data_IF_520564404476
#
_entry.id   IF_520564404476
#
_cell.length_a   1.000
_cell.length_b   1.000
_cell.length_c   1.000
_cell.angle_alpha   90.00
_cell.angle_beta   90.00
_cell.angle_gamma   90.00
#
_symmetry.space_group_name_H-M   'P 1'
#
loop_
_entity.id
_entity.type
_entity.pdbx_description
1 polymer ?
#
# COMPACT_ATOMS: atom_id res chain seq x y z
N UNK A 1 -40.43 -1.30 -2.46
CA UNK A 1 -40.88 0.16 -2.61
C UNK A 1 -40.30 1.03 -1.05
N UNK A 2 -39.29 1.71 -1.17
CA UNK A 2 -38.78 1.91 -0.38
C UNK A 2 -39.40 3.25 0.40
N UNK A 3 -39.81 3.94 1.04
CA UNK A 3 -40.54 4.86 1.72
C UNK A 3 -39.31 5.75 1.94
N UNK A 4 -39.20 6.97 1.13
CA UNK A 4 -37.88 7.96 1.83
C UNK A 4 -39.08 8.65 3.16
N UNK A 5 -38.14 8.32 3.66
CA UNK A 5 -38.69 9.73 4.54
C UNK A 5 -38.57 10.95 4.62
N UNK A 6 -39.00 12.04 4.73
CA UNK A 6 -38.87 13.34 4.09
C UNK A 6 -38.83 13.75 5.77
N UNK A 7 -37.91 14.67 5.96
CA UNK A 7 -38.12 15.83 7.31
C UNK A 7 -38.53 16.73 6.64
N UNK A 8 -39.60 17.25 7.75
CA UNK A 8 -40.57 18.31 8.17
C UNK A 8 -39.73 19.70 7.81
N UNK A 9 -40.19 20.57 6.87
CA UNK A 9 -39.20 21.70 6.31
C UNK A 9 -39.06 22.51 7.73
N UNK A 10 -39.92 22.46 9.00
CA UNK A 10 -39.95 23.23 10.30
C UNK A 10 -38.45 22.73 11.31
N UNK A 11 -38.78 21.41 10.90
CA UNK A 11 -37.67 20.59 11.68
C UNK A 11 -36.32 21.07 11.39
N UNK A 12 -36.08 20.80 10.01
CA UNK A 12 -34.60 21.44 8.66
C UNK A 12 -34.60 22.56 9.70
N UNK A 13 -35.48 23.77 9.43
CA UNK A 13 -35.32 25.04 9.50
C UNK A 13 -34.67 25.17 10.98
N UNK A 14 -35.19 24.09 12.07
CA UNK A 14 -34.83 24.44 13.23
C UNK A 14 -33.28 23.79 13.66
N UNK A 15 -32.93 22.93 12.96
CA UNK A 15 -31.67 22.54 13.20
C UNK A 15 -30.71 23.19 12.01
N UNK A 16 -30.88 24.25 11.78
CA UNK A 16 -29.88 24.91 10.75
C UNK A 16 -29.11 26.08 11.50
N UNK A 17 -28.94 26.31 12.76
CA UNK A 17 -28.08 26.82 13.23
C UNK A 17 -26.79 25.16 13.79
N UNK A 18 -27.27 24.55 13.90
CA UNK A 18 -26.08 23.28 14.45
C UNK A 18 -25.98 22.91 13.41
N UNK A 19 -26.63 22.88 12.17
CA UNK A 19 -25.49 22.25 11.12
C UNK A 19 -24.45 23.08 10.60
N UNK A 20 -24.41 24.34 11.03
CA UNK A 20 -22.74 25.07 10.50
C UNK A 20 -21.77 24.86 11.48
N UNK A 21 -21.82 24.02 12.85
CA UNK A 21 -20.70 23.40 13.21
C UNK A 21 -20.67 21.80 13.30
N UNK A 22 -21.20 21.42 12.55
CA UNK A 22 -20.92 20.09 12.56
C UNK A 22 -20.68 19.54 10.75
N UNK A 23 -19.23 18.97 10.79
CA UNK A 23 -18.98 18.64 9.40
C UNK A 23 -19.92 17.77 8.79
N UNK A 24 -20.19 17.96 7.53
CA UNK A 24 -21.20 17.17 6.59
C UNK A 24 -21.51 15.52 6.95
N UNK A 25 -22.07 15.28 8.16
CA UNK A 25 -22.15 13.81 8.23
C UNK A 25 -22.37 13.04 7.17
N UNK A 26 -21.18 12.29 6.75
CA UNK A 26 -21.50 11.28 5.43
C UNK A 26 -22.13 9.92 5.68
N UNK A 27 -22.47 10.03 6.91
CA UNK A 27 -23.58 8.79 7.12
C UNK A 27 -25.09 9.08 6.41
N UNK A 28 -25.18 10.74 5.70
CA UNK A 28 -26.56 10.83 5.27
C UNK A 28 -26.81 10.86 4.15
N UNK A 29 -25.39 10.66 3.26
CA UNK A 29 -24.96 10.51 1.90
C UNK A 29 -25.49 9.47 1.12
N UNK A 30 -26.66 9.43 0.64
CA UNK A 30 -27.47 8.63 -0.05
C UNK A 30 -26.18 7.64 -0.30
N UNK A 31 -26.42 6.12 -0.72
CA UNK A 31 -25.50 5.24 -1.17
C UNK A 31 -25.43 5.92 -2.85
N UNK A 32 -26.42 6.42 -3.39
CA UNK A 32 -26.72 6.54 -4.78
C UNK A 32 -25.85 8.16 -5.04
N UNK A 33 -25.31 8.58 -4.20
CA UNK A 33 -24.90 9.46 -4.61
C UNK A 33 -23.10 9.59 -5.23
N UNK A 34 -22.66 8.15 -4.70
CA UNK A 34 -21.73 7.50 -4.76
C UNK A 34 -21.64 6.62 -6.18
N UNK A 35 -22.92 6.61 -6.81
CA UNK A 35 -23.28 6.02 -7.82
C UNK A 35 -23.50 7.53 -9.12
N UNK A 36 -23.58 8.55 -8.61
CA UNK A 36 -24.09 9.21 -9.51
C UNK A 36 -22.60 10.23 -9.83
N UNK A 37 -22.06 9.70 -10.92
CA UNK A 37 -20.83 9.84 -11.85
C UNK A 37 -19.69 10.94 -11.60
N UNK A 38 -19.77 11.63 -10.50
CA UNK A 38 -19.34 12.64 -10.30
C UNK A 38 -18.08 12.92 -9.25
N UNK A 39 -17.95 11.39 -8.55
CA UNK A 39 -17.11 11.34 -7.72
C UNK A 39 -16.02 10.87 -7.89
N UNK A 40 -15.22 11.69 -8.57
CA UNK A 40 -13.91 11.26 -8.66
C UNK A 40 -13.15 10.76 -7.53
N UNK A 41 -12.54 9.46 -7.94
CA UNK A 41 -11.58 8.48 -6.75
C UNK A 41 -10.08 8.88 -7.12
N UNK A 42 -9.10 8.94 -6.59
CA UNK A 42 -7.95 9.28 -6.67
C UNK A 42 -7.45 8.11 -7.23
N UNK A 43 -6.79 8.05 -8.12
CA UNK A 43 -6.05 6.66 -8.76
C UNK A 43 -4.70 6.72 -7.91
N UNK A 44 -4.42 4.80 -7.56
CA UNK A 44 -3.25 4.96 -7.17
C UNK A 44 -2.54 4.16 -7.81
N UNK A 45 -1.19 4.66 -7.30
CA UNK A 45 -0.13 3.54 -7.52
C UNK A 45 -0.28 2.83 -6.37
N UNK A 46 0.34 1.46 -7.19
CA UNK A 46 0.84 -0.14 -6.34
C UNK A 46 2.56 -0.12 -6.72
N UNK A 47 3.02 -1.09 -5.70
CA UNK A 47 4.35 -1.37 -6.49
C UNK A 47 4.18 -2.83 -5.58
N UNK A 48 3.87 -4.28 -6.17
CA UNK A 48 4.42 -5.55 -5.66
C UNK A 48 5.51 -6.25 -5.97
N UNK A 49 6.08 -6.54 -4.43
CA UNK A 49 7.52 -7.10 -5.08
C UNK A 49 6.83 -8.25 -4.50
N UNK A 50 7.90 -9.37 -5.54
CA UNK A 50 7.96 -10.97 -5.64
C UNK A 50 9.16 -11.11 -5.11
N UNK A 51 9.52 -11.65 -4.35
CA UNK A 51 10.63 -12.37 -3.56
C UNK A 51 10.94 -13.00 -4.40
N UNK A 52 12.37 -14.42 -3.83
CA UNK A 52 13.29 -15.03 -4.52
C UNK A 52 12.16 -16.46 -4.41
N UNK A 53 12.24 -17.10 -5.47
CA UNK A 53 11.31 -18.58 -5.49
C UNK A 53 10.72 -18.82 -6.41
N UNK A 54 10.53 -17.84 -7.47
CA UNK A 54 9.48 -17.79 -8.71
C UNK A 54 10.47 -18.72 -9.99
N UNK A 55 9.96 -19.76 -10.25
CA UNK A 55 10.95 -20.04 -11.71
C UNK A 55 10.47 -19.21 -12.81
N UNK A 56 11.23 -18.77 -13.18
CA UNK A 56 10.99 -17.18 -14.12
C UNK A 56 10.79 -17.74 -15.34
N UNK A 57 10.96 -19.10 -15.96
CA UNK A 57 10.79 -19.29 -17.36
C UNK A 57 9.47 -19.81 -17.06
N UNK A 58 8.58 -19.72 -16.01
CA UNK A 58 7.11 -20.23 -15.96
C UNK A 58 6.62 -18.31 -15.85
N UNK A 59 7.26 -17.36 -15.46
CA UNK A 59 6.58 -16.10 -15.61
C UNK A 59 6.78 -15.62 -16.34
N UNK A 60 7.92 -15.30 -16.80
CA UNK A 60 8.21 -14.39 -18.12
C UNK A 60 7.45 -14.81 -19.56
N UNK A 61 6.77 -13.84 -19.65
CA UNK A 61 6.61 -13.75 -21.44
C UNK A 61 7.49 -14.35 -22.40
N UNK A 62 6.11 -14.81 -23.33
CA UNK A 62 7.71 -14.46 -24.90
C UNK A 62 6.95 -13.78 -26.01
N UNK A 63 8.07 -13.79 -27.05
CA UNK A 63 7.70 -12.75 -28.04
C UNK A 63 7.51 -11.28 -27.72
N UNK A 64 6.88 -10.02 -28.43
CA UNK A 64 7.30 -8.94 -28.06
C UNK A 64 6.03 -8.01 -28.90
N UNK A 65 6.11 -6.63 -28.42
CA UNK A 65 5.01 -5.72 -28.68
C UNK A 65 3.36 -6.23 -28.10
N UNK A 66 2.02 -6.42 -28.91
CA UNK A 66 0.92 -6.07 -28.28
C UNK A 66 1.09 -7.84 -28.67
N UNK A 67 1.12 -8.64 -29.45
CA UNK A 67 1.72 -9.74 -29.62
C UNK A 67 2.05 -11.12 -28.40
N UNK A 68 2.72 -10.41 -27.55
CA UNK A 68 3.28 -11.51 -26.52
C UNK A 68 2.42 -12.31 -26.23
N UNK A 69 2.96 -13.67 -25.84
CA UNK A 69 2.43 -14.80 -25.10
C UNK A 69 2.51 -14.72 -24.00
N UNK A 70 1.33 -14.84 -23.14
CA UNK A 70 1.21 -14.92 -21.49
C UNK A 70 2.11 -16.26 -21.00
N UNK A 71 2.59 -16.41 -20.02
CA UNK A 71 3.04 -17.81 -19.49
C UNK A 71 1.79 -18.04 -18.65
N UNK A 72 1.98 -19.72 -18.53
CA UNK A 72 1.10 -20.14 -17.51
C UNK A 72 0.70 -19.18 -16.13
N UNK A 73 1.37 -18.70 -15.45
CA UNK A 73 1.49 -17.65 -14.29
C UNK A 73 0.53 -17.27 -14.42
N UNK A 74 0.70 -15.95 -15.50
CA UNK A 74 0.14 -14.78 -15.84
C UNK A 74 -1.13 -15.22 -16.69
N UNK A 75 -1.82 -16.14 -16.88
CA UNK A 75 -2.76 -16.97 -17.82
C UNK A 75 -3.95 -15.90 -17.19
N UNK A 76 -4.33 -15.84 -15.58
CA UNK A 76 -5.21 -15.29 -15.28
C UNK A 76 -5.39 -13.63 -15.72
N UNK A 77 -4.00 -12.96 -15.83
CA UNK A 77 -4.42 -11.85 -16.27
C UNK A 77 -4.76 -11.64 -17.65
N UNK A 78 -5.14 -12.51 -19.03
CA UNK A 78 -5.53 -12.25 -20.19
C UNK A 78 -6.41 -11.06 -20.03
N UNK A 79 -7.49 -11.42 -19.37
CA UNK A 79 -8.54 -10.40 -19.58
C UNK A 79 -8.34 -8.79 -19.59
N UNK A 80 -7.08 -8.59 -19.63
CA UNK A 80 -6.46 -7.31 -18.79
C UNK A 80 -5.36 -7.23 -19.53
N UNK A 81 -5.33 -7.81 -20.73
CA UNK A 81 -3.91 -7.82 -21.68
C UNK A 81 -3.93 -6.39 -22.35
N UNK A 82 -5.29 -5.73 -22.70
CA UNK A 82 -4.97 -4.34 -23.05
C UNK A 82 -4.62 -3.00 -22.04
N UNK A 83 -4.76 -3.44 -20.77
CA UNK A 83 -4.37 -2.59 -19.74
C UNK A 83 -2.81 -2.80 -19.49
N UNK A 84 -2.14 -3.85 -20.11
CA UNK A 84 -0.39 -4.69 -19.29
C UNK A 84 0.48 -4.10 -19.89
N UNK A 85 1.34 -3.52 -19.56
CA UNK A 85 2.49 -3.55 -20.29
C UNK A 85 3.95 -4.47 -19.51
N UNK A 86 4.29 -5.35 -20.12
CA UNK A 86 4.92 -5.76 -19.69
C UNK A 86 6.78 -6.01 -20.40
N UNK A 87 7.42 -5.17 -19.25
CA UNK A 87 9.24 -5.13 -19.73
C UNK A 87 9.84 -6.75 -19.27
N UNK A 88 10.96 -7.32 -20.19
CA UNK A 88 11.73 -7.73 -20.22
C UNK A 88 12.67 -7.52 -20.51
N UNK A 89 13.82 -8.42 -19.66
CA UNK A 89 15.31 -8.57 -19.56
C UNK A 89 15.75 -7.01 -19.01
N UNK A 90 15.16 -6.90 -17.96
CA UNK A 90 15.42 -5.23 -17.20
C UNK A 90 16.57 -5.99 -15.89
N UNK A 91 16.83 -5.32 -15.31
CA UNK A 91 17.72 -5.74 -14.25
C UNK A 91 18.74 -4.97 -13.38
N UNK A 92 18.33 -4.65 -12.36
CA UNK A 92 19.23 -3.92 -11.10
C UNK A 92 20.38 -4.18 -11.27
N UNK A 93 21.04 -3.79 -11.44
CA UNK A 93 22.75 -3.87 -11.71
C UNK A 93 23.19 -3.44 -10.01
N UNK A 94 22.79 -2.59 -9.45
CA UNK A 94 23.05 -2.32 -7.84
C UNK A 94 22.43 -3.56 -6.87
N UNK A 95 21.42 -4.34 -7.24
CA UNK A 95 21.36 -5.50 -6.35
C UNK A 95 22.18 -6.56 -6.65
N UNK A 96 23.05 -6.65 -7.31
CA UNK A 96 24.53 -7.88 -7.63
C UNK A 96 25.37 -7.06 -6.16
N UNK A 97 26.11 -8.01 -5.80
CA UNK A 97 27.48 -7.71 -5.00
C UNK A 97 28.05 -7.12 -5.06
N UNK A 98 28.45 -6.45 -6.49
CA UNK A 98 29.11 -5.43 -5.93
C UNK A 98 30.25 -4.73 -4.84
N UNK A 99 31.15 -5.90 -5.02
CA UNK A 99 32.03 -6.25 -4.15
C UNK A 99 31.90 -6.40 -2.78
N UNK A 100 30.62 -6.49 -2.38
CA UNK A 100 29.90 -6.97 -1.05
C UNK A 100 29.67 -8.74 -0.62
N UNK A 101 30.03 -9.20 -1.83
CA UNK A 101 29.63 -11.05 -1.66
C UNK A 101 28.52 -11.39 -1.43
N UNK A 102 27.85 -12.02 -0.06
CA UNK A 102 26.56 -13.12 0.11
C UNK A 102 25.73 -11.67 0.48
N UNK A 103 24.54 -11.63 0.41
CA UNK A 103 23.68 -10.65 0.76
C UNK A 103 22.40 -10.25 -0.48
N UNK A 104 22.04 -11.42 -1.24
CA UNK A 104 21.40 -11.21 -2.31
C UNK A 104 19.88 -10.46 -1.61
N UNK A 105 19.31 -11.39 -0.49
CA UNK A 105 18.10 -11.16 -0.33
C UNK A 105 17.77 -9.61 0.83
N UNK A 106 18.79 -8.91 1.23
CA UNK A 106 19.03 -7.56 1.75
C UNK A 106 19.15 -6.89 0.44
N UNK A 107 19.56 -6.98 -0.48
CA UNK A 107 20.36 -6.31 -1.56
C UNK A 107 19.07 -5.98 -2.85
N UNK A 108 18.21 -7.62 -2.80
CA UNK A 108 17.36 -7.48 -4.33
C UNK A 108 16.45 -6.47 -3.48
N UNK A 109 15.91 -6.75 -2.24
CA UNK A 109 14.60 -6.16 -1.38
C UNK A 109 14.80 -4.31 -1.76
N UNK A 110 16.26 -4.19 -0.78
CA UNK A 110 16.65 -2.57 -1.08
C UNK A 110 16.53 -1.91 -2.27
N UNK A 111 17.21 -2.62 -2.96
CA UNK A 111 17.26 -1.67 -4.85
C UNK A 111 15.54 -1.86 -5.39
N UNK A 112 15.23 -2.36 -5.13
CA UNK A 112 13.47 -2.39 -6.18
C UNK A 112 13.13 -0.96 -5.94
N UNK A 113 12.44 -0.50 -5.20
CA UNK A 113 12.08 0.92 -5.16
C UNK A 113 12.92 2.16 -5.15
N UNK A 114 14.13 1.72 -5.09
CA UNK A 114 15.34 2.74 -5.02
C UNK A 114 16.47 2.97 -6.30
N UNK A 115 16.80 1.96 -6.33
CA UNK A 115 17.65 1.60 -7.45
C UNK A 115 19.16 1.78 -6.93
N UNK A 116 19.09 1.50 -5.85
CA UNK A 116 20.25 2.48 -4.73
C UNK A 116 20.59 1.12 -4.17
N UNK A 117 22.39 0.74 -4.15
CA UNK A 117 23.39 -0.10 -3.91
C UNK A 117 23.42 0.43 -2.26
N UNK A 118 22.27 -1.13 -1.28
CA UNK A 118 22.63 -1.05 -0.10
C UNK A 118 23.78 -0.75 0.60
N UNK A 119 24.24 0.08 1.87
CA UNK A 119 25.76 0.19 2.50
C UNK A 119 25.51 -1.50 3.56
N UNK A 120 26.73 -1.90 2.76
CA UNK A 120 26.52 -3.29 3.68
C UNK A 120 26.88 -2.80 4.96
N UNK A 121 26.17 -2.74 6.01
CA UNK A 121 26.33 -2.83 7.48
C UNK A 121 25.71 -3.59 8.16
N UNK A 122 25.59 -3.96 9.25
CA UNK A 122 24.77 -4.98 10.35
C UNK A 122 24.27 -3.96 11.56
N UNK A 123 24.73 -3.16 11.74
CA UNK A 123 24.81 -1.63 12.51
C UNK A 123 23.66 -0.72 12.59
N UNK A 124 23.66 0.49 13.26
CA UNK A 124 23.27 1.46 13.01
C UNK A 124 22.96 2.59 11.93
N UNK A 125 24.23 2.34 10.91
CA UNK A 125 24.93 3.05 10.51
C UNK A 125 24.25 2.82 8.68
N UNK A 126 23.15 2.49 8.58
CA UNK A 126 22.68 2.10 7.59
C UNK A 126 22.33 3.05 6.67
N UNK A 127 22.14 3.00 5.07
CA UNK A 127 22.32 4.14 4.05
C UNK A 127 21.70 3.19 3.11
N UNK A 128 20.97 3.65 1.85
CA UNK A 128 20.37 3.73 0.53
C UNK A 128 20.26 4.72 -0.11
N UNK A 129 18.67 5.44 -0.13
CA UNK A 129 18.16 6.40 -0.59
C UNK A 129 16.52 6.37 -0.84
N UNK A 130 15.75 7.37 -1.27
CA UNK A 130 14.81 7.65 -0.52
C UNK A 130 14.00 6.69 -2.47
N UNK A 131 12.65 6.15 -1.60
CA UNK A 131 12.34 5.05 -2.73
C UNK A 131 11.28 5.94 -3.48
N UNK A 132 11.14 4.88 -4.57
CA UNK A 132 9.71 6.31 -5.29
C UNK A 132 8.44 6.00 -5.26
N UNK A 133 7.81 5.62 -4.50
CA UNK A 133 6.75 5.10 -3.74
C UNK A 133 6.94 6.48 -2.69
N UNK A 134 7.82 6.68 -1.94
CA UNK A 134 7.78 7.93 -0.99
C UNK A 134 7.99 8.80 -1.60
N UNK A 135 8.56 9.33 -2.91
CA UNK A 135 8.71 10.46 -3.38
C UNK A 135 7.21 10.57 -3.94
N UNK A 136 6.42 9.64 -4.75
CA UNK A 136 4.83 9.88 -4.60
C UNK A 136 3.99 10.53 -3.69
N UNK A 137 4.07 9.55 -2.62
CA UNK A 137 3.90 9.92 -1.48
C UNK A 137 3.63 11.13 -0.88
N UNK A 138 4.97 12.12 -0.79
CA UNK A 138 5.31 13.02 -0.73
C UNK A 138 4.43 14.21 -1.82
N UNK A 139 4.87 13.65 -3.10
CA UNK A 139 3.96 14.82 -4.28
C UNK A 139 2.80 14.89 -4.26
N UNK A 140 1.92 13.58 -3.64
CA UNK A 140 0.66 13.58 -3.30
C UNK A 140 -0.23 13.69 -1.93
N UNK A 141 0.94 13.87 -0.93
CA UNK A 141 0.31 14.35 0.06
C UNK A 141 -0.79 15.10 0.15
N UNK A 142 -1.88 15.07 0.68
CA UNK A 142 -2.96 16.04 1.51
C UNK A 142 -4.42 15.42 0.66
N UNK A 143 -3.69 14.83 -1.07
CA UNK A 143 -4.98 14.10 -1.99
C UNK A 143 -5.50 13.01 -1.55
N UNK A 144 -4.92 11.93 -0.32
CA UNK A 144 -5.98 11.11 0.33
C UNK A 144 -5.68 11.33 2.12
N UNK A 145 -6.55 10.58 2.55
CA UNK A 145 -6.31 10.72 4.28
C UNK A 145 -4.80 10.01 4.14
N UNK A 146 -4.21 8.85 3.72
CA UNK A 146 -3.36 8.26 3.96
C UNK A 146 -2.59 8.05 2.52
N UNK A 147 -0.77 9.12 3.02
CA UNK A 147 0.05 9.35 1.37
C UNK A 147 0.47 7.90 1.44
N UNK A 148 0.81 6.93 2.03
CA UNK A 148 1.56 5.86 1.67
C UNK A 148 0.67 4.28 2.74
N UNK A 149 0.89 3.25 1.91
CA UNK A 149 0.54 2.07 2.81
C UNK A 149 1.58 1.28 2.24
N UNK A 150 2.24 0.74 3.63
CA UNK A 150 3.26 -0.21 3.19
C UNK A 150 2.94 -1.54 3.96
N UNK A 151 2.91 -3.02 3.03
CA UNK A 151 2.08 -3.87 3.47
C UNK A 151 3.19 -5.19 3.30
N UNK A 152 2.83 -6.00 4.57
CA UNK A 152 4.01 -6.94 4.13
C UNK A 152 3.50 -8.65 4.66
N UNK A 153 3.50 -9.50 4.02
CA UNK A 153 3.22 -10.83 4.85
C UNK A 153 4.16 -11.75 5.57
N UNK A 154 5.05 -10.90 5.99
CA UNK A 154 6.34 -11.08 6.65
C UNK A 154 6.13 -10.43 7.97
N UNK A 155 7.18 -10.51 9.10
CA UNK A 155 7.51 -10.23 10.42
C UNK A 155 8.27 -8.74 10.12
N UNK A 156 7.27 -7.43 10.63
CA UNK A 156 8.16 -6.30 10.95
C UNK A 156 9.90 -6.30 11.48
N UNK A 157 10.78 -6.27 10.95
CA UNK A 157 11.92 -6.09 11.33
C UNK A 157 12.79 -5.22 11.25
N UNK A 158 13.40 -4.11 11.82
CA UNK A 158 13.96 -3.02 11.58
C UNK A 158 15.30 -3.13 11.70
N UNK A 159 15.86 -3.72 12.57
CA UNK A 159 17.21 -3.99 12.98
C UNK A 159 18.15 -5.39 13.18
N UNK A 160 19.13 -5.76 13.29
CA UNK A 160 19.81 -6.99 13.32
C UNK A 160 20.67 -7.02 12.09
N UNK A 161 21.28 -8.73 12.09
CA UNK A 161 21.66 -9.16 11.20
C UNK A 161 21.08 -10.10 10.36
N UNK A 162 20.31 -9.94 9.45
CA UNK A 162 20.00 -10.70 8.84
C UNK A 162 19.93 -11.53 7.61
N UNK A 163 20.89 -10.90 6.65
CA UNK A 163 21.56 -11.06 5.27
C UNK A 163 23.01 -11.46 5.52
N UNK A 164 24.12 -11.72 5.57
CA UNK A 164 25.59 -12.71 5.27
C UNK A 164 26.00 -10.81 5.74
N UNK A 165 25.75 -10.10 6.75
CA UNK A 165 26.31 -8.85 7.03
C UNK A 165 25.33 -7.43 6.50
N UNK A 166 24.10 -8.15 6.47
CA UNK A 166 23.11 -6.62 5.90
C UNK A 166 22.19 -6.46 7.38
N UNK A 167 21.44 -5.41 7.67
CA UNK A 167 20.62 -4.88 8.36
C UNK A 167 19.44 -5.44 7.89
N UNK A 168 18.66 -6.13 9.01
CA UNK A 168 17.12 -6.56 8.86
C UNK A 168 16.43 -5.50 8.16
N UNK A 169 16.49 -4.38 8.06
CA UNK A 169 16.18 -2.96 8.06
C UNK A 169 16.26 -3.06 6.59
N UNK A 170 17.29 -3.50 5.36
CA UNK A 170 17.32 -3.62 3.69
C UNK A 170 16.27 -4.83 3.58
N UNK A 171 16.23 -5.68 4.26
CA UNK A 171 15.33 -7.36 3.63
C UNK A 171 14.04 -7.31 4.04
N UNK A 172 13.54 -6.26 5.16
CA UNK A 172 12.26 -6.47 5.32
C UNK A 172 11.19 -5.33 5.02
N UNK A 173 11.73 -4.14 4.83
CA UNK A 173 11.42 -2.62 4.27
C UNK A 173 11.79 -2.51 2.89
N UNK A 174 11.04 -2.26 2.06
CA UNK A 174 10.63 -2.18 0.49
C UNK A 174 11.05 -0.63 0.65
N UNK A 175 9.84 0.11 1.25
CA UNK A 175 9.89 1.56 1.36
C UNK A 175 11.26 2.69 1.83
N UNK A 176 11.63 3.49 1.61
CA UNK A 176 12.24 4.38 2.37
C UNK A 176 12.16 5.88 2.25
N UNK A 177 11.47 6.69 3.19
CA UNK A 177 11.38 7.78 3.27
C UNK A 177 12.47 8.62 3.10
N UNK A 178 13.90 8.37 3.13
CA UNK A 178 15.31 9.25 3.09
C UNK A 178 16.25 8.34 2.78
N UNK A 179 17.40 8.36 2.65
CA UNK A 179 18.64 7.85 2.75
C UNK A 179 18.81 6.82 4.08
N UNK A 180 18.54 7.09 5.22
CA UNK A 180 18.88 6.21 6.28
C UNK A 180 17.83 5.98 7.47
N UNK A 181 16.39 6.24 7.12
CA UNK A 181 15.05 5.87 7.57
C UNK A 181 14.17 4.82 6.62
N UNK A 182 14.05 3.49 7.02
CA UNK A 182 12.97 2.94 6.28
C UNK A 182 11.86 3.12 6.89
N UNK A 183 10.62 2.60 5.93
CA UNK A 183 9.32 2.62 6.06
C UNK A 183 8.53 1.68 6.82
N UNK A 184 8.72 0.56 7.81
CA UNK A 184 8.08 -0.58 8.16
C UNK A 184 6.68 -0.79 7.74
N UNK A 185 6.58 -1.89 7.26
CA UNK A 185 5.43 -2.26 6.38
C UNK A 185 4.00 -3.04 7.49
N UNK A 186 3.48 -2.94 7.40
CA UNK A 186 1.82 -3.30 8.27
C UNK A 186 1.75 -5.19 7.86
N UNK A 187 1.62 -5.77 9.12
CA UNK A 187 1.33 -7.21 8.83
C UNK A 187 0.02 -7.53 8.91
N UNK A 188 -0.36 -6.98 10.10
CA UNK A 188 -1.72 -6.84 10.29
C UNK A 188 -2.64 -6.50 9.90
N UNK A 189 -3.59 -7.45 9.31
CA UNK A 189 -4.76 -6.80 8.13
C UNK A 189 -5.86 -6.59 9.30
N UNK A 190 -5.79 -6.73 10.66
CA UNK A 190 -6.56 -5.80 11.50
C UNK A 190 -6.44 -4.44 11.18
N UNK A 191 -4.99 -4.38 11.83
CA UNK A 191 -4.20 -2.86 11.77
C UNK A 191 -4.84 -2.19 10.69
N UNK A 192 -4.38 -2.66 9.12
CA UNK A 192 -4.26 -2.20 8.06
C UNK A 192 -6.24 -1.85 8.25
N UNK A 193 -6.93 -2.45 8.46
CA UNK A 193 -8.38 -2.11 8.58
C UNK A 193 -8.34 -0.85 9.02
N UNK A 194 -8.38 -0.94 10.23
CA UNK A 194 -8.72 -0.07 11.59
C UNK A 194 -7.57 1.08 10.96
N UNK A 195 -6.65 1.10 10.52
CA UNK A 195 -5.80 2.32 10.07
C UNK A 195 -6.38 2.63 8.81
N UNK A 196 -7.16 2.18 7.79
CA UNK A 196 -8.21 2.59 6.57
C UNK A 196 -9.61 2.70 6.83
N UNK A 197 -10.26 2.38 7.75
CA UNK A 197 -11.69 2.64 7.98
C UNK A 197 -12.21 2.90 8.95
N UNK A 198 -11.70 2.71 10.05
CA UNK A 198 -12.07 3.66 11.70
C UNK A 198 -11.76 5.50 11.08
N UNK A 199 -13.21 5.55 11.06
CA UNK A 199 -13.46 7.42 11.23
C UNK A 199 -14.34 7.85 12.67
N UNK A 200 -13.67 8.68 13.37
CA UNK A 200 -14.12 8.93 13.88
C UNK A 200 -13.12 9.69 15.69
N UNK A 201 -13.59 10.50 16.66
CA UNK A 201 -12.58 10.54 18.17
C UNK A 201 -12.35 9.48 18.85
N UNK A 202 -11.37 9.32 19.28
CA UNK A 202 -10.70 8.31 20.25
C UNK A 202 -12.01 7.24 20.89
N UNK A 203 -12.69 8.31 21.57
CA UNK A 203 -14.24 7.63 22.17
C UNK A 203 -14.84 6.71 21.09
N UNK A 204 -15.27 7.20 20.13
CA UNK A 204 -16.35 6.18 18.57
C UNK A 204 -15.15 5.21 18.57
N UNK A 205 -13.85 5.13 18.29
CA UNK A 205 -13.29 4.24 17.76
C UNK A 205 -13.02 3.18 18.47
N UNK A 206 -12.86 3.27 19.70
CA UNK A 206 -12.97 2.38 20.71
C UNK A 206 -14.32 1.97 21.17
N UNK A 207 -15.36 2.42 21.07
CA UNK A 207 -16.89 1.84 21.28
C UNK A 207 -17.20 0.71 19.99
N UNK A 208 -16.78 1.28 18.76
CA UNK A 208 -17.02 0.68 17.40
C UNK A 208 -16.35 -0.89 17.69
N UNK A 209 -14.39 -0.71 18.44
CA UNK A 209 -13.68 -2.09 18.34
C UNK A 209 -14.44 -2.45 19.26
N UNK A 210 -15.07 -2.32 20.56
CA UNK A 210 -15.64 -3.36 21.47
C UNK A 210 -16.89 -3.52 20.80
N UNK A 211 -17.69 -2.89 19.95
CA UNK A 211 -18.61 -3.32 19.38
C UNK A 211 -18.36 -4.54 18.06
N UNK A 212 -17.46 -4.52 17.60
CA UNK A 212 -16.56 -5.46 16.85
C UNK A 212 -16.44 -7.23 17.07
N UNK A 213 -15.53 -6.24 18.10
CA UNK A 213 -15.13 -7.45 18.90
C UNK A 213 -15.86 -8.38 19.76
N UNK A 214 -17.02 -8.03 20.18
CA UNK A 214 -18.48 -8.80 21.16
C UNK A 214 -19.18 -9.33 20.28
N UNK A 215 -19.26 -8.78 18.79
CA UNK A 215 -20.50 -9.60 18.02
C UNK A 215 -19.37 -10.76 16.83
N UNK A 216 -18.00 -10.46 16.96
CA UNK A 216 -17.38 -11.11 15.73
C UNK A 216 -17.57 -11.64 14.76
N UNK A 217 -18.18 -10.50 14.36
CA UNK A 217 -18.61 -9.46 13.11
C UNK A 217 -17.81 -9.95 12.06
N UNK A 218 -17.45 -10.29 11.25
CA UNK A 218 -16.39 -10.39 10.03
C UNK A 218 -16.03 -8.83 9.52
N UNK A 219 -14.48 -8.92 9.23
CA UNK A 219 -14.40 -7.35 8.90
C UNK A 219 -14.55 -7.17 7.32
N UNK A 220 -15.34 -8.31 7.01
CA UNK A 220 -16.01 -8.05 5.77
C UNK A 220 -17.36 -8.23 5.85
#
# INVERSE_FOLDING_TARGET
MSKAHQIPRRTFLRGLGTAIALPTLEAMLPSRTLAAGDVKFPTRMAFIYIPNGVIQKKWNVSGEGSKYKFSHILEPLLKHREDLLIFSGLAHGKARANGDGAGDHARANATFLTGCQARKTSGANIRLGISVDQVAAQKFAGETRIPSLELSSDGVRVSGRCDSGYSCAYQFNLSWKNDTTPVPPESNPKAVFDRLFTRGTKKEIDENKQFRERYRKSIL
#
